data_IF_448773123401
#
_entry.id   IF_448773123401
#
_cell.length_a   1.000
_cell.length_b   1.000
_cell.length_c   1.000
_cell.angle_alpha   90.00
_cell.angle_beta   90.00
_cell.angle_gamma   90.00
#
_symmetry.space_group_name_H-M   'P 1'
#
loop_
_entity.id
_entity.type
_entity.pdbx_description
1 polymer ?
#
# COMPACT_ATOMS: atom_id res chain seq x y z
N UNK A 1 -23.61 11.12 -0.80
CA UNK A 1 -24.42 12.12 0.27
C UNK A 1 -23.43 12.47 1.12
N UNK A 2 -23.15 13.98 1.35
CA UNK A 2 -22.18 14.90 2.14
C UNK A 2 -22.41 14.51 3.41
N UNK A 3 -22.28 13.47 4.24
CA UNK A 3 -22.79 13.59 6.13
C UNK A 3 -22.07 15.40 6.30
N UNK A 4 -23.33 15.44 7.51
CA UNK A 4 -22.30 16.89 7.68
C UNK A 4 -21.86 16.52 9.15
N UNK A 5 -20.42 17.19 9.25
CA UNK A 5 -19.44 16.92 10.15
C UNK A 5 -19.04 15.34 10.07
N UNK A 6 -18.85 14.86 8.70
CA UNK A 6 -18.25 13.89 8.51
C UNK A 6 -16.54 13.99 8.69
N UNK A 7 -15.82 12.85 9.28
CA UNK A 7 -14.75 12.78 10.04
C UNK A 7 -14.16 11.88 9.29
N UNK A 8 -14.84 10.72 8.21
CA UNK A 8 -14.18 9.93 7.60
C UNK A 8 -14.83 10.06 6.00
N UNK A 9 -14.22 10.33 5.35
CA UNK A 9 -14.52 10.38 3.60
C UNK A 9 -13.32 9.95 2.89
N UNK A 10 -13.28 9.00 1.88
CA UNK A 10 -12.40 9.15 0.71
C UNK A 10 -12.76 7.93 0.06
N UNK A 11 -13.32 8.81 -1.23
CA UNK A 11 -13.87 7.92 -2.85
C UNK A 11 -12.90 7.71 -3.76
N UNK A 12 -11.48 8.35 -3.61
CA UNK A 12 -10.43 7.76 -5.03
C UNK A 12 -9.27 8.45 -4.54
N UNK A 13 -8.29 8.36 -5.28
CA UNK A 13 -7.06 8.70 -4.83
C UNK A 13 -6.06 10.44 -4.71
N UNK A 14 -7.18 10.65 -5.53
CA UNK A 14 -6.45 12.45 -6.04
C UNK A 14 -7.62 13.36 -5.54
N UNK A 15 -8.97 13.28 -4.52
CA UNK A 15 -9.75 14.50 -4.69
C UNK A 15 -9.08 14.96 -2.86
N UNK A 16 -9.60 16.39 -2.83
CA UNK A 16 -8.60 17.17 -2.21
C UNK A 16 -8.58 16.56 -0.87
N UNK A 17 -7.26 16.09 -0.26
CA UNK A 17 -7.03 16.03 1.06
C UNK A 17 -7.11 16.70 2.24
N UNK A 18 -7.59 16.84 2.94
CA UNK A 18 -8.20 17.43 4.45
C UNK A 18 -7.62 16.48 5.68
N UNK A 19 -7.49 15.17 6.05
CA UNK A 19 -7.09 13.99 6.78
C UNK A 19 -6.65 12.84 6.50
N UNK A 20 -5.46 13.13 7.18
CA UNK A 20 -4.84 12.07 6.78
C UNK A 20 -3.85 11.48 8.31
N UNK A 21 -3.67 9.45 8.22
CA UNK A 21 -2.65 9.61 8.88
C UNK A 21 -1.55 8.77 8.28
N UNK A 22 -0.15 9.84 8.83
CA UNK A 22 0.99 9.14 8.81
C UNK A 22 1.82 8.83 9.86
N UNK A 23 2.42 7.43 9.25
CA UNK A 23 2.85 6.01 10.18
C UNK A 23 4.13 6.73 11.23
N UNK A 24 4.97 5.73 11.69
CA UNK A 24 5.87 5.88 12.88
C UNK A 24 6.61 4.84 12.51
N UNK A 25 8.27 5.37 12.82
CA UNK A 25 9.18 4.22 12.42
C UNK A 25 9.58 3.56 14.58
N UNK A 26 9.01 4.50 15.24
CA UNK A 26 8.89 3.66 16.49
C UNK A 26 8.71 2.27 16.73
N UNK A 27 10.07 2.32 17.55
CA UNK A 27 9.81 0.21 17.93
C UNK A 27 10.24 -0.85 16.24
N UNK A 28 9.89 -0.22 15.31
CA UNK A 28 10.03 -0.90 13.94
C UNK A 28 11.02 -1.98 14.04
N UNK A 29 10.83 -3.18 13.54
CA UNK A 29 11.94 -4.14 13.45
C UNK A 29 12.14 -4.83 12.15
N UNK A 30 12.93 -5.32 11.68
CA UNK A 30 12.96 -6.18 10.16
C UNK A 30 12.72 -7.60 11.04
N UNK A 31 11.15 -8.20 10.41
CA UNK A 31 10.66 -9.43 10.84
C UNK A 31 11.35 -10.02 10.40
N UNK A 32 11.61 -11.44 11.16
CA UNK A 32 12.11 -12.60 11.21
C UNK A 32 11.50 -13.42 9.98
N UNK A 33 12.55 -14.39 9.56
CA UNK A 33 12.19 -15.52 7.82
C UNK A 33 10.67 -15.49 8.19
N UNK A 34 9.83 -15.98 7.30
CA UNK A 34 8.33 -16.47 7.07
C UNK A 34 7.78 -16.44 5.94
N UNK A 35 7.13 -17.97 5.27
CA UNK A 35 6.45 -18.10 4.25
C UNK A 35 6.30 -16.88 3.06
N UNK A 36 5.72 -15.82 3.65
CA UNK A 36 5.12 -15.08 2.49
C UNK A 36 6.68 -13.76 2.24
N UNK A 37 7.06 -13.16 3.48
CA UNK A 37 8.07 -12.50 3.13
C UNK A 37 9.41 -13.02 2.87
N UNK A 38 9.93 -14.35 3.03
CA UNK A 38 10.78 -14.80 2.58
C UNK A 38 10.52 -14.64 0.33
N UNK A 39 9.76 -15.45 0.17
CA UNK A 39 9.41 -15.34 -0.99
C UNK A 39 9.45 -13.99 -1.96
N UNK A 40 9.14 -13.20 -0.90
CA UNK A 40 9.33 -10.97 -1.74
C UNK A 40 10.97 -10.78 -1.43
N UNK A 41 11.82 -11.59 -0.63
CA UNK A 41 13.33 -10.98 -0.38
C UNK A 41 14.29 -11.70 -1.63
N UNK A 42 14.79 -10.90 -2.19
CA UNK A 42 16.05 -11.46 -3.34
C UNK A 42 16.93 -12.30 -2.62
N UNK A 43 17.35 -13.14 -3.30
CA UNK A 43 18.90 -13.73 -3.01
C UNK A 43 19.48 -13.55 -2.16
N UNK A 44 19.67 -11.73 -3.40
CA UNK A 44 21.39 -11.22 -2.96
C UNK A 44 20.90 -9.57 -2.11
N UNK A 45 19.70 -9.72 -1.74
CA UNK A 45 19.65 -8.73 -1.03
C UNK A 45 19.88 -9.01 0.60
N UNK A 46 20.79 -7.62 1.32
CA UNK A 46 21.20 -7.34 2.36
C UNK A 46 20.06 -7.95 3.44
N UNK A 47 18.68 -7.76 3.25
CA UNK A 47 17.68 -8.36 4.00
C UNK A 47 18.23 -9.81 4.49
N UNK A 48 18.52 -10.51 3.51
CA UNK A 48 18.25 -12.02 3.48
C UNK A 48 19.32 -12.86 4.76
N UNK A 49 18.36 -13.48 5.75
CA UNK A 49 18.83 -13.62 6.79
C UNK A 49 18.73 -12.36 7.93
N UNK A 50 18.09 -11.03 7.75
CA UNK A 50 18.14 -10.51 8.95
C UNK A 50 17.46 -10.29 9.69
N UNK A 51 17.22 -10.06 10.83
CA UNK A 51 15.70 -9.80 11.94
C UNK A 51 16.63 -9.20 13.27
N UNK A 52 15.07 -8.75 13.51
CA UNK A 52 15.47 -8.02 15.08
C UNK A 52 15.20 -6.66 15.13
N UNK A 53 14.61 -5.64 16.00
CA UNK A 53 15.11 -4.20 16.35
C UNK A 53 16.04 -3.50 15.35
N UNK A 54 15.24 -2.48 14.61
CA UNK A 54 15.69 -1.22 13.94
C UNK A 54 16.90 -0.79 15.21
N UNK A 55 17.83 -0.05 14.58
CA UNK A 55 18.74 0.57 15.26
C UNK A 55 17.57 1.64 15.74
N UNK A 56 18.32 2.40 16.81
CA UNK A 56 18.11 3.49 17.48
C UNK A 56 17.93 5.17 16.22
N UNK A 57 19.59 5.09 15.74
CA UNK A 57 19.59 5.71 14.93
C UNK A 57 18.64 5.99 13.31
N UNK A 58 18.56 4.71 13.28
CA UNK A 58 18.04 4.54 11.97
C UNK A 58 16.56 5.11 12.01
N UNK A 59 15.78 4.48 13.28
CA UNK A 59 14.28 4.41 13.79
C UNK A 59 14.69 6.23 14.07
N UNK A 60 15.12 7.06 14.76
CA UNK A 60 14.89 8.59 14.90
C UNK A 60 15.25 9.38 13.78
N UNK A 61 16.16 8.47 12.25
CA UNK A 61 16.35 9.28 11.00
C UNK A 61 14.85 9.30 10.75
N UNK A 62 14.40 8.28 10.47
CA UNK A 62 13.02 8.59 9.95
C UNK A 62 12.00 8.88 10.17
N UNK A 63 11.91 9.21 11.54
CA UNK A 63 10.89 9.69 12.14
C UNK A 63 11.12 11.18 12.29
N UNK A 64 12.23 11.51 12.07
CA UNK A 64 12.99 13.09 12.05
C UNK A 64 12.14 12.91 10.55
N UNK A 65 12.04 12.59 9.40
CA UNK A 65 11.74 12.41 8.36
C UNK A 65 10.31 12.86 7.89
N UNK A 66 9.59 11.73 8.87
CA UNK A 66 8.42 11.70 8.79
C UNK A 66 7.31 13.26 9.21
N UNK A 67 8.27 13.32 10.64
CA UNK A 67 7.80 14.51 11.20
C UNK A 67 7.74 15.91 10.54
N UNK A 68 8.90 15.83 9.59
CA UNK A 68 9.10 17.08 8.52
C UNK A 68 8.38 16.73 7.50
N UNK A 69 7.99 15.71 6.70
CA UNK A 69 6.90 15.23 6.15
C UNK A 69 5.11 15.78 6.22
N UNK A 70 4.88 15.51 8.15
CA UNK A 70 4.01 15.57 8.58
C UNK A 70 3.22 17.31 8.68
N UNK A 71 5.08 18.16 9.24
CA UNK A 71 4.48 19.58 9.25
C UNK A 71 4.38 20.02 7.48
N UNK A 72 4.76 19.71 6.65
CA UNK A 72 4.77 19.74 5.38
C UNK A 72 3.47 19.68 4.93
N UNK A 73 2.48 19.09 5.48
CA UNK A 73 1.14 18.17 5.13
C UNK A 73 0.20 19.51 6.04
N UNK A 74 0.41 19.68 7.43
CA UNK A 74 0.09 20.69 8.55
C UNK A 74 -0.08 22.25 7.49
N UNK A 75 1.17 22.33 7.19
CA UNK A 75 0.95 24.18 6.53
C UNK A 75 0.22 24.11 5.14
N UNK A 76 -0.03 23.33 4.87
CA UNK A 76 -1.46 22.70 3.50
C UNK A 76 -2.39 22.71 4.06
N UNK A 77 -2.80 22.95 5.65
CA UNK A 77 -4.10 22.79 6.05
C UNK A 77 -4.70 21.49 6.02
N UNK A 78 -3.64 20.39 5.90
CA UNK A 78 -4.25 18.78 5.98
C UNK A 78 -3.96 18.63 7.41
N UNK A 79 -4.95 18.20 7.85
CA UNK A 79 -4.93 17.60 9.85
C UNK A 79 -4.04 15.99 9.22
N UNK A 80 -3.38 16.09 10.27
CA UNK A 80 -2.19 14.83 10.68
C UNK A 80 -2.52 14.22 11.72
N UNK A 81 -2.97 12.89 11.86
CA UNK A 81 -3.04 12.04 13.10
C UNK A 81 -1.90 11.19 12.84
N UNK A 82 -1.45 10.78 13.88
CA UNK A 82 -0.25 9.86 13.74
C UNK A 82 -0.51 8.11 14.98
N UNK A 83 -0.41 6.61 14.04
CA UNK A 83 -1.10 6.11 15.00
C UNK A 83 -0.03 6.15 16.21
N UNK A 84 -0.36 5.09 17.54
CA UNK A 84 -0.24 4.99 18.71
C UNK A 84 1.10 3.20 18.58
N UNK A 85 2.38 3.41 18.55
CA UNK A 85 2.95 2.12 18.48
C UNK A 85 3.02 0.85 19.42
N UNK A 86 2.59 -0.09 19.42
CA UNK A 86 2.92 -1.24 19.80
C UNK A 86 4.33 -1.79 20.72
N UNK A 87 4.77 -2.60 20.72
CA UNK A 87 5.93 -3.23 21.05
C UNK A 87 6.26 -4.37 19.84
N UNK A 88 6.96 -3.77 19.01
CA UNK A 88 7.10 -4.91 17.71
C UNK A 88 8.29 -5.91 17.98
N UNK A 89 8.67 -5.41 19.14
CA UNK A 89 9.55 -6.63 19.20
C UNK A 89 9.38 -8.06 20.10
N UNK A 90 8.45 -7.80 20.46
CA UNK A 90 7.69 -9.51 21.33
C UNK A 90 7.24 -10.18 20.15
N UNK A 91 7.66 -11.43 20.54
CA UNK A 91 6.93 -12.73 20.30
C UNK A 91 5.86 -13.02 19.69
N UNK A 92 5.26 -13.18 18.91
CA UNK A 92 4.01 -13.48 19.04
C UNK A 92 3.17 -14.89 18.34
N UNK A 93 1.73 -15.14 18.71
CA UNK A 93 1.72 -16.48 18.47
C UNK A 93 0.25 -16.12 18.05
N UNK A 94 -0.07 -17.60 17.17
CA UNK A 94 -1.89 -17.85 17.07
C UNK A 94 -1.64 -19.06 17.15
N UNK A 95 -2.52 -20.28 17.28
CA UNK A 95 -3.10 -21.44 17.35
C UNK A 95 -2.23 -22.41 16.51
N UNK A 96 -2.27 -21.90 14.97
CA UNK A 96 -1.45 -22.38 13.61
C UNK A 96 0.24 -21.63 13.52
N UNK A 97 0.51 -21.09 14.18
CA UNK A 97 2.24 -20.56 13.64
C UNK A 97 2.57 -19.52 14.52
N UNK A 98 4.08 -19.21 14.92
CA UNK A 98 4.80 -18.05 15.93
C UNK A 98 5.61 -17.20 15.34
N UNK A 99 5.84 -15.96 15.46
CA UNK A 99 6.73 -15.07 14.67
C UNK A 99 7.58 -14.50 15.89
N UNK A 100 8.88 -14.57 15.56
CA UNK A 100 9.89 -13.93 16.37
C UNK A 100 9.72 -12.22 17.11
N UNK A 101 9.19 -11.55 15.71
CA UNK A 101 9.08 -10.34 15.86
C UNK A 101 7.61 -9.72 15.45
N UNK A 102 7.33 -8.51 15.45
CA UNK A 102 6.18 -8.21 14.24
C UNK A 102 7.32 -6.76 13.28
N UNK A 103 6.37 -6.25 12.60
CA UNK A 103 7.43 -5.30 11.82
C UNK A 103 6.96 -3.94 12.27
N UNK A 104 6.10 -3.01 12.17
CA UNK A 104 6.02 -1.97 12.63
C UNK A 104 4.59 -0.94 12.24
N UNK A 105 4.68 0.09 12.19
CA UNK A 105 3.63 1.09 12.05
C UNK A 105 3.81 1.86 11.03
N UNK A 106 4.74 1.83 10.54
CA UNK A 106 5.15 2.93 9.69
C UNK A 106 4.32 2.96 8.12
N UNK A 107 3.92 1.99 7.58
CA UNK A 107 2.99 1.61 6.36
C UNK A 107 1.27 1.57 7.06
N UNK A 108 0.54 2.77 7.45
CA UNK A 108 -0.81 2.77 7.42
C UNK A 108 -1.68 1.98 6.58
N UNK A 109 -1.39 2.67 5.04
CA UNK A 109 -1.90 2.35 3.70
C UNK A 109 -1.89 0.56 3.49
N UNK A 110 -1.17 -0.38 4.15
CA UNK A 110 -1.01 -1.57 4.14
C UNK A 110 -2.24 -1.92 4.52
N UNK A 111 -2.49 -1.61 5.68
CA UNK A 111 -3.45 -1.58 7.01
C UNK A 111 -4.98 -1.49 7.17
N UNK A 112 -4.91 -0.33 6.66
CA UNK A 112 -6.24 0.67 6.83
C UNK A 112 -6.52 0.71 5.13
N UNK A 113 -8.08 0.52 4.69
CA UNK A 113 -8.17 1.03 3.67
C UNK A 113 -9.66 1.56 4.03
N UNK A 114 -9.64 3.25 3.60
CA UNK A 114 -10.49 3.84 3.57
C UNK A 114 -11.46 3.75 2.51
N UNK A 115 -12.87 3.54 2.51
CA UNK A 115 -14.08 3.98 1.36
C UNK A 115 -15.03 4.21 1.53
N UNK A 116 -15.21 5.59 0.97
CA UNK A 116 -15.95 6.54 1.45
C UNK A 116 -16.17 6.67 2.88
N UNK A 117 -17.34 6.30 3.83
CA UNK A 117 -17.63 6.63 4.99
C UNK A 117 -16.91 5.61 5.84
N UNK A 118 -16.20 4.06 5.65
CA UNK A 118 -15.49 2.76 6.14
C UNK A 118 -14.39 3.17 6.10
N UNK A 119 -13.85 2.66 7.24
CA UNK A 119 -12.18 2.25 7.46
C UNK A 119 -12.92 0.67 7.49
N UNK A 120 -11.96 0.14 7.18
CA UNK A 120 -11.64 -1.38 7.01
C UNK A 120 -10.35 -1.66 7.10
N UNK A 121 -10.36 -2.84 8.09
CA UNK A 121 -8.75 -3.87 8.68
C UNK A 121 -8.68 -4.47 7.46
N UNK A 122 -7.73 -4.44 7.06
CA UNK A 122 -7.44 -5.25 6.15
C UNK A 122 -6.98 -7.09 6.50
N UNK A 123 -6.90 -7.98 5.75
CA UNK A 123 -6.63 -9.13 6.46
C UNK A 123 -4.96 -9.79 6.74
N UNK A 124 -4.17 -8.60 6.13
CA UNK A 124 -2.94 -9.07 5.96
C UNK A 124 -2.42 -10.12 5.53
N UNK A 125 -1.39 -10.59 4.74
CA UNK A 125 -0.67 -12.16 4.39
C UNK A 125 0.62 -12.39 5.02
N UNK A 126 1.13 -11.70 5.67
CA UNK A 126 2.39 -12.01 6.62
C UNK A 126 1.89 -12.26 7.94
N UNK A 127 2.50 -13.01 8.60
CA UNK A 127 2.53 -13.47 10.16
C UNK A 127 2.76 -12.45 10.86
N UNK A 128 3.66 -11.51 10.81
CA UNK A 128 4.67 -10.74 11.47
C UNK A 128 3.85 -8.94 11.35
N UNK A 129 2.86 -9.52 10.59
CA UNK A 129 1.89 -8.15 10.59
C UNK A 129 0.29 -7.85 10.72
N UNK A 130 0.36 -9.44 11.29
CA UNK A 130 -1.22 -9.80 11.37
C UNK A 130 -2.26 -8.93 12.67
N UNK A 131 -0.61 -8.67 13.63
CA UNK A 131 -1.64 -7.69 14.70
C UNK A 131 -1.67 -5.98 14.29
N UNK A 132 -0.75 -5.31 12.85
CA UNK A 132 -0.38 -4.16 13.09
C UNK A 132 -1.75 -3.39 12.94
N UNK A 133 -2.76 -3.30 12.89
CA UNK A 133 -4.31 -3.04 12.77
C UNK A 133 -4.63 -2.82 14.30
N UNK A 134 -3.62 -3.19 15.41
CA UNK A 134 -3.73 -2.36 16.96
C UNK A 134 -2.94 -0.95 17.11
N UNK A 135 -2.05 -0.72 15.91
CA UNK A 135 -1.61 0.76 16.52
C UNK A 135 -2.52 1.90 15.55
N UNK A 136 -3.52 1.44 15.15
CA UNK A 136 -4.45 2.40 14.33
C UNK A 136 -5.99 1.77 15.19
N UNK A 137 -6.31 1.53 15.97
CA UNK A 137 -7.14 0.65 16.88
C UNK A 137 -7.33 2.48 17.61
N UNK A 138 -6.56 3.08 18.44
CA UNK A 138 -7.19 4.19 19.36
C UNK A 138 -7.43 5.34 18.20
N UNK A 139 -7.14 5.68 17.11
CA UNK A 139 -7.57 6.49 16.28
C UNK A 139 -8.82 6.01 15.44
N UNK A 140 -9.04 4.99 14.75
CA UNK A 140 -10.41 4.56 14.67
C UNK A 140 -11.25 4.63 15.51
N UNK A 141 -11.25 4.48 16.70
CA UNK A 141 -12.14 4.05 18.05
C UNK A 141 -12.36 6.16 18.07
N UNK A 142 -11.29 6.93 18.03
CA UNK A 142 -11.39 8.10 18.38
C UNK A 142 -12.88 8.97 17.21
N UNK A 143 -12.31 8.41 15.99
CA UNK A 143 -13.19 8.74 14.68
C UNK A 143 -14.71 8.19 14.91
N UNK A 144 -14.92 6.78 14.97
CA UNK A 144 -16.54 6.20 14.97
C UNK A 144 -17.01 6.88 16.40
N UNK A 145 -16.38 6.96 17.26
CA UNK A 145 -17.12 8.00 18.71
C UNK A 145 -17.54 9.54 18.34
N UNK A 146 -16.88 10.19 17.44
CA UNK A 146 -17.20 11.30 16.78
C UNK A 146 -17.56 11.52 15.48
N UNK A 147 -17.87 10.72 14.74
CA UNK A 147 -19.00 10.52 13.33
C UNK A 147 -19.76 9.46 13.67
N UNK A 148 -20.91 10.23 13.65
CA UNK A 148 -22.22 9.56 14.11
C UNK A 148 -22.48 7.99 12.37
N UNK A 149 -21.89 8.50 11.29
CA UNK A 149 -22.27 7.76 9.80
C UNK A 149 -20.89 7.01 9.31
N UNK A 150 -19.58 7.08 10.34
CA UNK A 150 -18.23 5.96 10.04
C UNK A 150 -18.53 4.80 10.51
N UNK A 151 -18.39 3.84 9.29
CA UNK A 151 -18.54 2.36 9.61
C UNK A 151 -16.73 2.01 9.92
N UNK A 152 -16.80 1.09 10.88
CA UNK A 152 -15.11 0.81 11.57
C UNK A 152 -15.79 -0.77 11.07
N UNK A 153 -14.90 -1.35 9.97
CA UNK A 153 -15.14 -2.77 9.65
C UNK A 153 -13.69 -3.54 9.76
N UNK A 154 -13.33 -5.16 10.04
CA UNK A 154 -12.90 -6.09 9.99
C UNK A 154 -12.81 -6.83 8.96
N UNK A 155 -12.07 -6.86 8.66
CA UNK A 155 -12.08 -8.25 7.66
C UNK A 155 -11.81 -9.42 7.94
N UNK A 156 -11.92 -10.16 7.47
CA UNK A 156 -12.01 -12.01 7.96
C UNK A 156 -10.67 -11.93 8.58
N UNK A 157 -10.07 -12.27 9.75
CA UNK A 157 -8.49 -12.70 10.07
C UNK A 157 -8.45 -14.05 9.97
N UNK A 158 -7.12 -14.18 8.47
CA UNK A 158 -6.77 -15.39 8.06
C UNK A 158 -6.40 -15.86 9.41
N UNK A 159 -6.19 -17.30 8.77
CA UNK A 159 -5.36 -18.29 9.93
C UNK A 159 -3.77 -18.20 9.84
N UNK A 160 -3.57 -18.20 8.61
CA UNK A 160 -2.47 -17.87 8.13
C UNK A 160 -1.64 -19.16 8.82
N UNK A 161 -2.09 -20.22 8.46
CA UNK A 161 -1.33 -21.66 8.43
C UNK A 161 -0.59 -21.90 7.34
N UNK A 162 -0.02 -22.87 7.56
CA UNK A 162 0.66 -23.28 6.26
C UNK A 162 0.25 -23.93 4.78
N UNK A 163 -1.38 -24.25 4.78
CA UNK A 163 -1.99 -24.06 4.23
C UNK A 163 -2.16 -22.80 3.23
N UNK A 164 -2.07 -21.21 3.70
CA UNK A 164 -2.16 -20.48 3.28
C UNK A 164 -1.04 -20.28 1.91
N UNK A 165 0.03 -20.98 2.34
CA UNK A 165 1.42 -20.70 1.39
C UNK A 165 2.16 -21.86 0.62
N UNK A 166 2.29 -21.41 -0.67
CA UNK A 166 2.73 -22.95 -1.64
C UNK A 166 4.10 -23.40 -1.09
N UNK A 167 4.16 -24.20 -0.50
CA UNK A 167 5.21 -25.57 -0.70
C UNK A 167 6.16 -25.20 -1.78
N UNK A 168 6.21 -25.25 -2.71
CA UNK A 168 6.94 -25.30 -4.02
C UNK A 168 7.68 -23.71 -3.99
N UNK A 169 6.70 -22.48 -3.51
CA UNK A 169 7.96 -20.97 -3.01
C UNK A 169 8.67 -21.00 -2.25
N UNK A 170 8.92 -22.04 -0.99
CA UNK A 170 9.34 -22.24 0.05
C UNK A 170 10.47 -23.59 -0.12
N UNK A 171 10.51 -24.49 -1.28
CA UNK A 171 11.39 -25.77 -1.12
C UNK A 171 12.42 -25.64 -1.23
N UNK A 172 12.61 -24.86 -2.43
CA UNK A 172 13.73 -24.42 -3.48
C UNK A 172 14.19 -23.10 -4.09
N UNK A 173 15.22 -22.85 -4.17
CA UNK A 173 16.36 -21.42 -4.62
C UNK A 173 15.59 -21.37 -5.80
N UNK A 174 14.56 -20.18 -6.18
CA UNK A 174 13.89 -20.40 -7.06
C UNK A 174 14.73 -19.51 -8.34
N UNK A 175 15.15 -19.47 -8.81
CA UNK A 175 16.05 -18.22 -10.12
C UNK A 175 14.71 -17.17 -10.76
N UNK A 176 15.64 -16.04 -10.90
CA UNK A 176 14.84 -15.22 -11.44
C UNK A 176 13.52 -15.70 -12.75
N UNK A 177 14.46 -16.17 -13.38
CA UNK A 177 13.12 -16.65 -14.60
C UNK A 177 12.21 -17.64 -14.46
N UNK A 178 12.19 -18.40 -13.34
CA UNK A 178 11.23 -19.18 -13.18
C UNK A 178 10.20 -18.39 -12.22
N UNK A 179 10.20 -17.35 -11.36
CA UNK A 179 9.72 -16.77 -10.84
C UNK A 179 9.01 -15.27 -12.19
N UNK A 180 9.48 -14.89 -12.77
CA UNK A 180 8.95 -14.37 -14.31
C UNK A 180 7.76 -15.21 -15.25
N UNK A 181 7.83 -16.31 -14.91
CA UNK A 181 7.15 -17.45 -15.36
C UNK A 181 5.95 -17.45 -14.86
N UNK A 182 6.06 -17.87 -13.19
CA UNK A 182 5.37 -17.67 -12.48
C UNK A 182 4.17 -16.41 -12.33
N UNK A 183 4.83 -15.56 -12.32
CA UNK A 183 3.71 -14.14 -12.26
C UNK A 183 3.17 -14.17 -13.70
N UNK A 184 3.43 -14.56 -14.55
CA UNK A 184 2.81 -14.69 -15.78
C UNK A 184 1.96 -15.41 -16.05
N UNK A 185 2.28 -16.63 -14.87
CA UNK A 185 0.48 -17.65 -15.07
C UNK A 185 0.03 -17.29 -13.58
N UNK A 186 -0.32 -16.20 -13.10
CA UNK A 186 -0.51 -15.38 -11.64
C UNK A 186 -0.42 -16.64 -10.96
N UNK A 187 0.87 -17.15 -10.77
CA UNK A 187 0.27 -18.30 -9.23
C UNK A 187 2.02 -17.55 -8.79
N UNK A 188 1.49 -17.70 -7.52
CA UNK A 188 1.97 -16.59 -6.52
C UNK A 188 2.41 -17.19 -4.62
N UNK A 189 3.03 -16.77 -3.90
CA UNK A 189 3.17 -17.77 -2.78
C UNK A 189 1.93 -17.99 -2.12
N UNK A 190 1.05 -17.02 -1.58
CA UNK A 190 -0.27 -17.36 -1.19
C UNK A 190 -1.16 -18.04 -2.45
N UNK A 191 -2.04 -18.94 -1.26
CA UNK A 191 -2.82 -20.26 -1.94
C UNK A 191 -4.35 -19.46 -1.84
N UNK A 192 -5.29 -19.96 -2.57
CA UNK A 192 -6.56 -19.18 -1.97
C UNK A 192 -7.19 -20.09 -1.11
N UNK A 193 -6.38 -20.89 0.11
CA UNK A 193 -7.70 -21.46 1.18
C UNK A 193 -8.04 -20.46 1.89
N UNK A 194 -7.69 -19.31 2.81
CA UNK A 194 -8.61 -18.01 3.22
C UNK A 194 -8.07 -16.80 2.52
N UNK A 195 -9.45 -15.89 2.31
CA UNK A 195 -8.98 -14.55 2.16
C UNK A 195 -7.93 -14.08 2.17
N UNK A 196 -7.26 -13.46 1.39
CA UNK A 196 -6.33 -12.53 1.84
C UNK A 196 -5.86 -11.38 0.84
N UNK A 197 -5.23 -10.03 1.23
CA UNK A 197 -5.63 -8.85 0.91
C UNK A 197 -4.65 -8.17 1.70
N UNK A 198 -4.27 -6.95 1.62
CA UNK A 198 -3.46 -5.97 2.34
C UNK A 198 -4.04 -4.36 1.16
N UNK A 199 -4.34 -3.99 2.23
CA UNK A 199 -4.99 -2.72 1.50
C UNK A 199 -4.06 -1.73 1.02
N UNK A 200 -3.32 -1.91 0.65
CA UNK A 200 -2.25 -1.45 -0.32
C UNK A 200 -2.61 -1.92 -1.80
N UNK A 201 -2.96 -2.73 -1.89
CA UNK A 201 -3.67 -3.70 -3.35
C UNK A 201 -4.83 -2.98 -3.90
N UNK A 202 -5.30 -2.08 -3.14
CA UNK A 202 -6.85 -1.50 -3.52
C UNK A 202 -6.24 -0.35 -3.54
N UNK A 203 -6.60 0.54 -5.17
CA UNK A 203 -7.11 1.69 -5.70
C UNK A 203 -8.44 2.26 -5.71
N UNK A 204 -8.73 3.38 -5.24
CA UNK A 204 -10.19 3.39 -5.36
C UNK A 204 -10.39 4.74 -6.54
N UNK A 205 -11.10 4.30 -7.34
CA UNK A 205 -12.01 5.44 -8.59
C UNK A 205 -13.55 4.96 -8.50
N UNK A 206 -13.75 6.08 -7.26
CA UNK A 206 -15.22 6.06 -6.83
C UNK A 206 -16.09 5.03 -6.95
N UNK A 207 -17.00 4.46 -8.08
CA UNK A 207 -17.71 3.60 -7.78
C UNK A 207 -16.94 2.37 -8.01
N UNK A 208 -15.95 2.60 -8.32
CA UNK A 208 -14.77 1.22 -8.95
C UNK A 208 -13.86 0.90 -7.99
N UNK A 209 -13.30 -0.13 -7.42
CA UNK A 209 -12.52 -0.50 -6.77
C UNK A 209 -11.22 -1.17 -8.25
N UNK A 210 -10.40 -0.99 -7.79
CA UNK A 210 -9.48 -1.61 -8.82
C UNK A 210 -8.06 -2.42 -8.06
N UNK A 211 -8.00 -3.55 -8.09
CA UNK A 211 -7.81 -4.74 -6.92
C UNK A 211 -6.37 -5.50 -7.76
N UNK A 212 -5.08 -5.37 -7.06
CA UNK A 212 -3.60 -6.06 -7.66
C UNK A 212 -4.16 -7.80 -7.08
N UNK A 213 -4.39 -8.62 -8.20
CA UNK A 213 -4.20 -9.70 -7.85
C UNK A 213 -2.74 -10.32 -7.46
N UNK A 214 -1.42 -10.76 -6.51
CA UNK A 214 -0.24 -10.65 -6.66
C UNK A 214 -0.09 -11.49 -5.46
N UNK A 215 1.44 -11.08 -4.88
CA UNK A 215 1.70 -12.12 -3.60
C UNK A 215 0.70 -11.82 -2.17
N UNK A 216 0.20 -10.60 -1.92
CA UNK A 216 -0.22 -10.22 -0.72
C UNK A 216 -1.60 -10.24 -0.84
N UNK A 217 -2.17 -10.05 -2.11
CA UNK A 217 -3.66 -10.55 -2.82
C UNK A 217 -4.04 -11.34 -3.26
N UNK A 218 -4.94 -12.33 -2.59
CA UNK A 218 -5.08 -13.67 -3.61
C UNK A 218 -7.02 -13.34 -4.48
N UNK A 219 -7.21 -14.52 -5.08
CA UNK A 219 -8.34 -14.28 -5.47
C UNK A 219 -9.64 -14.19 -4.72
N UNK A 220 -9.39 -15.18 -3.79
CA UNK A 220 -10.22 -15.38 -2.46
C UNK A 220 -10.49 -14.07 -2.07
N UNK A 221 -9.15 -13.20 -1.78
CA UNK A 221 -9.64 -12.11 -0.76
C UNK A 221 -9.95 -10.47 -1.84
N UNK A 222 -10.02 -11.22 -3.15
CA UNK A 222 -10.65 -10.24 -4.28
C UNK A 222 -12.33 -10.21 -4.26
N UNK A 223 -12.84 -11.57 -4.07
CA UNK A 223 -13.97 -11.84 -4.05
C UNK A 223 -15.02 -11.79 -2.85
N UNK A 224 -14.32 -11.64 -1.65
CA UNK A 224 -14.67 -10.98 -0.28
C UNK A 224 -14.78 -9.87 -0.20
N UNK A 225 -13.67 -8.88 -1.19
CA UNK A 225 -14.36 -7.41 -1.56
C UNK A 225 -15.27 -7.23 -2.30
N UNK A 226 -15.66 -7.94 -3.43
CA UNK A 226 -16.64 -7.93 -4.11
C UNK A 226 -18.13 -8.06 -3.39
N UNK A 227 -18.13 -8.82 -2.37
CA UNK A 227 -18.89 -9.17 -1.84
C UNK A 227 -19.51 -8.00 -0.23
N UNK A 228 -18.44 -7.51 0.22
CA UNK A 228 -18.51 -6.41 0.79
C UNK A 228 -18.86 -5.19 0.41
N UNK A 229 -18.08 -4.78 -0.59
CA UNK A 229 -18.32 -3.69 -1.35
C UNK A 229 -19.64 -3.45 -2.42
N UNK A 230 -21.01 -3.92 -2.16
CA UNK A 230 -22.19 -4.83 -3.28
C UNK A 230 -22.19 -3.33 -4.00
N UNK A 231 -21.76 -2.29 -3.53
CA UNK A 231 -22.61 -0.71 -4.56
C UNK A 231 -21.26 -0.40 -5.52
N UNK A 232 -20.25 -0.84 -5.55
CA UNK A 232 -18.61 -1.15 -5.76
C UNK A 232 -18.36 -1.63 -6.91
N UNK A 233 -17.63 -1.49 -7.97
CA UNK A 233 -17.46 -2.79 -9.08
C UNK A 233 -15.89 -2.73 -8.66
N UNK A 234 -15.35 -4.04 -8.31
CA UNK A 234 -14.17 -4.64 -8.27
C UNK A 234 -13.66 -5.47 -9.04
N UNK A 235 -12.45 -4.49 -9.68
CA UNK A 235 -12.01 -5.32 -10.56
C UNK A 235 -10.58 -5.89 -10.07
N UNK A 236 -10.79 -7.22 -10.85
CA UNK A 236 -9.01 -7.94 -10.23
C UNK A 236 -8.20 -7.42 -11.85
N UNK A 237 -6.94 -6.99 -11.37
CA UNK A 237 -5.90 -6.31 -11.79
C UNK A 237 -4.59 -7.98 -11.77
N UNK A 238 -3.99 -7.79 -12.71
CA UNK A 238 -2.21 -8.56 -12.38
C UNK A 238 -1.51 -7.59 -13.51
N UNK A 239 -0.05 -7.73 -12.66
CA UNK A 239 1.11 -6.83 -13.49
C UNK A 239 2.43 -7.82 -13.53
N UNK A 240 2.52 -8.65 -14.72
CA UNK A 240 3.41 -9.71 -14.74
C UNK A 240 4.72 -8.43 -15.27
N UNK A 241 5.95 -9.67 -15.13
CA UNK A 241 7.17 -8.96 -15.47
C UNK A 241 8.13 -8.60 -14.19
N UNK A 242 7.90 -8.97 -12.99
CA UNK A 242 8.59 -8.79 -11.52
C UNK A 242 8.24 -9.82 -11.22
N UNK A 243 9.64 -10.50 -10.48
CA UNK A 243 9.99 -11.75 -9.87
C UNK A 243 10.07 -11.49 -8.62
N UNK A 244 9.87 -9.93 -7.80
CA UNK A 244 9.67 -9.88 -6.81
C UNK A 244 8.27 -8.49 -6.82
N UNK A 245 7.07 -9.28 -6.64
CA UNK A 245 6.22 -7.85 -6.80
C UNK A 245 5.36 -7.16 -5.62
N UNK A 246 5.83 -6.14 -6.03
CA UNK A 246 4.95 -5.14 -4.50
C UNK A 246 3.78 -4.41 -5.19
N UNK A 247 3.33 -3.99 -4.04
CA UNK A 247 1.68 -3.27 -4.33
C UNK A 247 1.71 -2.59 -4.94
N UNK A 248 0.28 -2.90 -6.00
CA UNK A 248 -0.17 -1.80 -6.75
C UNK A 248 -0.19 0.21 -6.90
N UNK A 249 -0.12 0.45 -5.14
CA UNK A 249 0.31 1.65 -5.53
C UNK A 249 1.57 2.29 -5.22
N UNK A 250 2.92 1.14 -5.84
CA UNK A 250 4.02 1.47 -6.57
C UNK A 250 4.32 0.73 -7.61
N UNK A 251 3.29 0.50 -8.45
CA UNK A 251 3.03 -0.23 -9.82
C UNK A 251 2.12 0.30 -11.21
N UNK A 252 0.64 1.13 -10.55
CA UNK A 252 -0.15 1.59 -11.28
C UNK A 252 -0.89 2.73 -10.47
N UNK A 253 -0.03 3.82 -10.48
CA UNK A 253 -0.61 5.40 -9.25
C UNK A 253 -1.75 6.23 -10.61
N UNK A 254 -2.88 6.30 -9.74
CA UNK A 254 -3.62 7.33 -10.42
C UNK A 254 -2.99 8.55 -9.97
N UNK A 255 -3.05 9.89 -10.82
CA UNK A 255 -2.60 11.17 -10.50
C UNK A 255 -3.60 12.33 -10.41
N UNK A 256 -4.72 12.19 -11.41
CA UNK A 256 -6.08 12.95 -11.51
C UNK A 256 -6.94 12.39 -12.41
N UNK A 257 -7.94 12.75 -12.77
CA UNK A 257 -8.81 12.06 -13.23
C UNK A 257 -8.52 12.26 -14.59
N UNK A 258 -8.39 10.87 -15.26
CA UNK A 258 -7.79 10.67 -16.58
C UNK A 258 -6.62 10.33 -16.91
N UNK A 259 -5.89 10.41 -15.29
CA UNK A 259 -4.80 10.07 -16.06
C UNK A 259 -3.54 9.20 -15.18
N UNK A 260 -3.03 8.08 -15.05
CA UNK A 260 -2.43 7.22 -14.70
C UNK A 260 -1.02 6.91 -15.01
N UNK A 261 -0.14 6.48 -13.84
CA UNK A 261 1.24 6.47 -14.52
C UNK A 261 1.60 4.61 -14.04
N UNK A 262 2.14 4.03 -14.95
CA UNK A 262 2.45 2.68 -14.68
C UNK A 262 4.25 2.23 -14.80
N UNK A 263 4.19 1.59 -14.00
CA UNK A 263 5.68 0.80 -13.87
C UNK A 263 5.96 0.30 -15.62
N UNK A 264 7.38 0.80 -16.24
CA UNK A 264 7.17 0.01 -17.57
C UNK A 264 7.51 -1.60 -17.60
N UNK A 265 8.13 -1.70 -16.65
CA UNK A 265 8.63 -3.38 -16.53
C UNK A 265 7.05 -4.23 -16.03
N UNK A 266 6.08 -3.31 -15.13
CA UNK A 266 4.75 -4.31 -15.02
C UNK A 266 3.78 -3.74 -15.46
N UNK A 267 3.88 -3.19 -16.97
CA UNK A 267 2.52 -2.61 -17.49
C UNK A 267 1.29 -3.85 -17.60
N UNK A 268 0.12 -3.08 -17.28
CA UNK A 268 -0.89 -3.73 -17.34
C UNK A 268 -1.57 -4.19 -18.47
N UNK A 269 -1.46 -5.59 -18.24
CA UNK A 269 -2.28 -6.24 -19.69
C UNK A 269 -3.20 -5.68 -20.16
N UNK A 270 -3.07 -6.00 -21.94
CA UNK A 270 -3.54 -5.20 -22.73
C UNK A 270 -5.14 -5.03 -23.01
N UNK A 271 -5.55 -6.20 -22.41
CA UNK A 271 -7.14 -7.09 -22.54
C UNK A 271 -7.60 -6.20 -21.19
N UNK A 272 -6.95 -5.77 -19.85
CA UNK A 272 -6.94 -4.97 -18.65
C UNK A 272 -7.17 -3.42 -19.14
N UNK A 273 -6.15 -3.03 -19.65
CA UNK A 273 -6.17 -1.65 -20.32
C UNK A 273 -7.89 -0.52 -21.13
N UNK A 274 -8.04 -2.38 -21.21
CA UNK A 274 -9.61 -1.68 -22.11
C UNK A 274 -10.38 -0.83 -21.33
N UNK A 275 -10.51 -1.08 -20.23
CA UNK A 275 -11.55 -0.70 -19.32
C UNK A 275 -10.98 0.65 -19.41
N UNK A 276 -9.82 1.05 -18.75
CA UNK A 276 -9.39 2.51 -18.77
C UNK A 276 -9.45 3.46 -19.76
N UNK A 277 -9.13 2.64 -21.50
CA UNK A 277 -8.90 3.63 -22.44
C UNK A 277 -10.50 3.86 -22.86
N UNK A 278 -10.95 2.44 -22.92
CA UNK A 278 -12.70 3.09 -23.36
C UNK A 278 -13.55 3.86 -22.27
N UNK A 279 -12.81 4.58 -21.38
CA UNK A 279 -13.16 5.44 -20.33
C UNK A 279 -12.52 6.99 -20.59
N UNK A 280 -11.52 7.02 -21.75
CA UNK A 280 -10.46 7.88 -21.69
C UNK A 280 -9.65 8.22 -21.00
N UNK A 281 -9.14 7.14 -20.22
CA UNK A 281 -8.34 7.13 -19.13
C UNK A 281 -6.92 7.04 -19.80
N UNK A 282 -6.11 8.23 -19.88
CA UNK A 282 -4.48 7.84 -20.37
C UNK A 282 -3.34 7.43 -19.46
N UNK A 283 -2.98 6.18 -19.58
CA UNK A 283 -1.95 5.36 -19.22
C UNK A 283 -1.01 5.91 -19.71
N UNK A 284 0.38 6.50 -18.66
CA UNK A 284 1.26 6.69 -19.24
C UNK A 284 2.78 5.68 -18.31
N UNK A 285 3.53 5.67 -19.27
CA UNK A 285 5.16 4.52 -18.30
C UNK A 285 5.44 5.83 -17.30
N UNK A 286 6.02 5.49 -16.28
CA UNK A 286 6.60 5.57 -15.47
C UNK A 286 7.78 6.38 -15.88
N UNK A 287 8.38 7.52 -15.29
CA UNK A 287 9.91 8.06 -15.82
C UNK A 287 10.89 6.77 -14.91
N UNK A 288 12.04 6.89 -15.41
CA UNK A 288 12.93 6.02 -14.75
C UNK A 288 13.27 6.39 -12.86
N UNK A 289 13.82 5.80 -11.89
CA UNK A 289 13.88 5.58 -10.67
C UNK A 289 15.17 6.55 -10.88
N UNK A 290 15.38 7.51 -10.40
CA UNK A 290 16.91 8.08 -9.79
C UNK A 290 18.12 7.52 -9.24
N UNK A 291 17.33 6.27 -8.95
CA UNK A 291 18.28 5.52 -8.11
C UNK A 291 18.18 3.96 -8.52
N UNK A 292 19.30 3.35 -8.31
CA UNK A 292 19.64 2.23 -9.44
C UNK A 292 19.54 1.13 -8.00
N UNK A 293 19.48 0.95 -6.88
CA UNK A 293 19.10 0.16 -5.57
C UNK A 293 17.90 1.12 -4.84
N UNK A 294 17.34 0.07 -4.16
CA UNK A 294 16.73 0.65 -2.51
C UNK A 294 17.53 1.01 -1.69
N UNK A 295 16.82 1.92 -0.90
CA UNK A 295 18.09 2.01 0.52
C UNK A 295 18.38 0.66 1.28
N UNK A 296 19.68 0.82 2.03
CA UNK A 296 19.83 -0.52 2.69
C UNK A 296 18.32 -1.10 3.89
N UNK A 297 18.31 -2.34 4.01
CA UNK A 297 17.38 -3.16 4.76
C UNK A 297 16.07 -2.73 3.98
N UNK A 298 15.73 -2.79 2.90
CA UNK A 298 14.33 -1.99 2.46
C UNK A 298 13.88 -3.08 1.29
N UNK A 299 12.85 -3.70 1.66
CA UNK A 299 11.47 -4.63 1.34
C UNK A 299 11.24 -4.64 -0.49
N UNK A 300 11.42 -3.29 -0.47
CA UNK A 300 10.76 -2.44 -1.70
C UNK A 300 12.16 -2.65 -2.93
N UNK A 301 11.49 -2.25 -4.34
CA UNK A 301 12.60 -2.05 -5.23
C UNK A 301 12.34 -0.82 -5.76
N UNK A 302 13.39 -0.44 -6.25
CA UNK A 302 13.51 1.17 -6.96
C UNK A 302 12.43 2.03 -7.38
N UNK A 303 11.21 1.08 -7.90
CA UNK A 303 9.88 1.59 -8.34
C UNK A 303 9.00 1.93 -7.05
N UNK A 304 9.89 2.34 -5.83
CA UNK A 304 9.25 3.39 -4.97
C UNK A 304 9.19 4.94 -5.50
N UNK A 305 10.29 5.07 -6.06
CA UNK A 305 9.89 6.45 -7.22
C UNK A 305 8.45 6.56 -7.62
N UNK A 306 7.93 5.87 -7.78
CA UNK A 306 5.91 6.20 -8.22
C UNK A 306 4.94 6.37 -6.73
N UNK A 307 5.82 5.79 -5.56
CA UNK A 307 4.73 6.11 -4.47
C UNK A 307 4.61 7.21 -3.92
N UNK A 308 4.49 8.10 -4.97
CA UNK A 308 3.65 9.47 -4.79
C UNK A 308 2.42 9.56 -3.89
N UNK A 309 2.38 10.37 -2.99
CA UNK A 309 1.19 10.97 -2.38
C UNK A 309 0.07 12.53 -3.43
N UNK A 310 -0.93 11.66 -4.24
CA UNK A 310 -1.38 13.00 -4.55
C UNK A 310 -2.16 13.83 -3.14
N UNK A 311 -2.03 15.12 -3.38
CA UNK A 311 -3.19 16.10 -2.35
C UNK A 311 -4.20 16.58 -3.11
N UNK A 312 -4.38 16.65 -4.15
CA UNK A 312 -5.22 17.06 -4.89
C UNK A 312 -5.12 16.67 -6.27
N UNK A 313 -6.26 17.20 -7.50
CA UNK A 313 -5.93 17.12 -8.74
C UNK A 313 -5.01 18.07 -9.70
N UNK A 314 -3.98 18.75 -9.06
CA UNK A 314 -3.54 19.36 -9.24
C UNK A 314 -2.30 19.37 -8.55
N UNK A 315 -2.04 18.83 -7.47
CA UNK A 315 -1.12 18.54 -5.99
C UNK A 315 -0.01 17.08 -6.10
N UNK A 316 0.94 16.94 -6.10
CA UNK A 316 1.47 15.78 -5.64
C UNK A 316 3.18 15.99 -4.86
N UNK A 317 2.98 15.18 -3.90
CA UNK A 317 4.32 14.77 -2.89
C UNK A 317 5.01 14.05 -3.44
N UNK A 318 6.47 14.05 -3.93
CA UNK A 318 7.17 13.44 -4.62
C UNK A 318 8.35 13.34 -3.53
N UNK A 319 9.53 11.84 -3.71
CA UNK A 319 10.26 11.96 -3.20
C UNK A 319 11.89 12.96 -3.60
N UNK A 320 12.62 13.38 -2.64
CA UNK A 320 13.07 15.07 -3.83
C UNK A 320 13.98 14.42 -4.07
N UNK A 321 15.16 13.27 -4.11
CA UNK A 321 15.57 12.92 -5.09
C UNK A 321 15.22 11.94 -6.14
N UNK A 322 14.18 11.91 -6.42
CA UNK A 322 13.57 10.87 -7.47
C UNK A 322 13.31 12.36 -8.71
N UNK A 323 14.17 12.94 -8.79
CA UNK A 323 13.89 14.01 -9.80
C UNK A 323 13.56 13.68 -11.74
N UNK A 324 13.52 12.76 -11.63
CA UNK A 324 13.14 12.48 -13.24
C UNK A 324 11.57 11.96 -12.71
N UNK A 325 11.09 11.59 -11.99
CA UNK A 325 9.21 11.43 -11.50
C UNK A 325 9.08 12.66 -11.44
N UNK A 326 9.81 13.63 -10.58
CA UNK A 326 9.31 14.98 -10.18
C UNK A 326 9.35 15.99 -11.57
N UNK A 327 9.89 15.66 -12.74
CA UNK A 327 9.93 16.47 -13.80
C UNK A 327 9.12 16.14 -15.10
N UNK A 328 8.60 14.13 -14.50
CA UNK A 328 7.41 13.95 -15.72
C UNK A 328 5.86 14.81 -15.09
N UNK A 329 5.79 14.32 -13.83
CA UNK A 329 5.09 15.31 -13.28
C UNK A 329 4.58 16.34 -13.45
N UNK A 330 5.69 17.05 -13.33
CA UNK A 330 5.23 18.93 -13.48
C UNK A 330 5.14 19.26 -15.08
N UNK A 331 5.67 18.16 -15.79
CA UNK A 331 5.48 18.30 -17.14
C UNK A 331 3.80 17.87 -18.18
N UNK A 332 3.31 17.23 -16.89
CA UNK A 332 1.91 16.33 -16.54
C UNK A 332 1.11 17.36 -16.14
N UNK A 333 1.35 18.59 -15.56
CA UNK A 333 1.16 19.52 -15.17
C UNK A 333 0.47 19.68 -13.62
N UNK A 334 1.24 19.01 -13.30
CA UNK A 334 1.09 18.89 -11.88
C UNK A 334 2.44 20.28 -10.76
N UNK A 335 1.75 20.43 -9.63
CA UNK A 335 2.00 21.10 -8.78
C UNK A 335 3.17 20.18 -8.04
N UNK A 336 4.40 20.01 -8.05
CA UNK A 336 5.10 19.25 -7.60
C UNK A 336 6.10 19.37 -5.95
N UNK A 337 5.77 19.04 -5.02
CA UNK A 337 6.26 19.10 -3.59
C UNK A 337 7.07 18.25 -3.54
N UNK A 338 8.31 18.49 -3.12
CA UNK A 338 9.40 17.66 -3.14
C UNK A 338 9.49 17.72 -1.38
N UNK A 339 9.61 16.10 -1.21
CA UNK A 339 9.77 15.37 -0.03
C UNK A 339 10.69 14.62 0.54
N UNK A 340 11.55 15.16 1.25
CA UNK A 340 12.52 14.15 1.88
C UNK A 340 12.49 13.35 2.48
N UNK A 341 12.40 11.71 2.06
CA UNK A 341 11.74 10.31 3.11
C UNK A 341 12.36 9.42 2.45
N UNK A 342 13.72 9.40 1.33
CA UNK A 342 14.20 8.19 1.04
C UNK A 342 14.66 7.04 1.92
N UNK A 343 15.49 7.62 3.45
CA UNK A 343 16.05 6.77 4.55
C UNK A 343 14.88 6.51 5.27
N UNK A 344 13.77 6.61 5.21
CA UNK A 344 12.38 5.94 6.00
C UNK A 344 11.65 4.74 4.57
N UNK A 345 12.01 4.58 3.85
CA UNK A 345 11.72 3.51 2.74
C UNK A 345 12.48 2.33 3.49
N UNK A 346 12.90 2.14 4.24
CA UNK A 346 13.48 0.54 4.66
C UNK A 346 12.09 0.25 6.05
N UNK A 347 11.14 1.39 6.72
CA UNK A 347 10.46 1.05 7.46
C UNK A 347 8.71 0.98 6.68
N UNK A 348 8.80 0.49 5.61
CA UNK A 348 7.44 0.22 4.44
C UNK A 348 6.95 0.82 3.69
N UNK A 349 7.32 1.80 3.06
CA UNK A 349 7.59 2.22 1.71
C UNK A 349 7.60 3.46 1.59
N UNK A 350 7.17 4.33 0.42
CA UNK A 350 6.98 5.82 0.18
C UNK A 350 6.34 6.92 1.04
N UNK A 351 6.17 7.30 0.32
CA UNK A 351 4.91 8.84 0.68
C UNK A 351 3.52 8.75 0.63
N UNK A 352 3.04 7.24 0.20
CA UNK A 352 1.85 6.86 -0.42
C UNK A 352 1.73 5.88 0.76
N UNK A 353 2.34 4.94 1.04
CA UNK A 353 2.58 3.73 1.82
C UNK A 353 2.66 4.10 3.44
N UNK A 354 3.10 5.28 3.33
CA UNK A 354 3.32 6.15 5.16
C UNK A 354 2.10 6.93 5.14
N UNK A 355 1.09 7.22 4.33
CA UNK A 355 0.06 7.76 4.44
C UNK A 355 -1.03 6.80 4.73
N UNK A 356 -2.36 6.87 5.43
CA UNK A 356 -3.73 6.47 5.06
C UNK A 356 -4.53 7.41 4.92
N UNK A 357 -5.95 7.48 4.13
CA UNK A 357 -6.72 8.76 4.20
C UNK A 357 -7.56 8.59 4.90
N UNK A 358 -7.96 9.46 5.85
CA UNK A 358 -9.36 9.47 6.47
C UNK A 358 -10.26 10.38 5.62
N UNK A 359 -9.91 11.57 5.47
CA UNK A 359 -10.96 12.55 4.61
C UNK A 359 -10.39 13.20 2.94
N UNK A 360 -11.04 13.21 2.63
CA UNK A 360 -10.70 13.62 0.86
C UNK A 360 -12.00 14.21 0.49
N UNK A 361 -12.51 15.49 -0.10
CA UNK A 361 -13.19 16.41 -0.18
C UNK A 361 -14.04 16.08 -1.65
N UNK A 362 -14.58 14.91 -1.69
CA UNK A 362 -15.35 14.52 -2.91
C UNK A 362 -16.48 13.81 -2.30
N UNK A 363 -17.41 13.01 -3.56
CA UNK A 363 -18.05 12.23 -3.69
C UNK A 363 -18.01 11.03 -4.07
N UNK A 364 -18.84 10.00 -4.00
CA UNK A 364 -19.15 8.95 -5.15
C UNK A 364 -19.17 9.01 -6.41
N UNK A 365 -18.35 9.45 -7.62
CA UNK A 365 -18.60 9.38 -8.99
C UNK A 365 -18.10 7.97 -9.60
N UNK A 366 -18.78 8.14 -10.75
CA UNK A 366 -18.91 6.94 -11.62
C UNK A 366 -17.54 7.42 -12.76
N UNK A 367 -16.25 6.88 -12.76
CA UNK A 367 -14.99 7.06 -13.74
C UNK A 367 -15.19 6.15 -14.59
N UNK A 368 -15.88 4.93 -14.61
CA UNK A 368 -16.27 4.52 -15.87
C UNK A 368 -17.79 3.79 -15.99
N UNK A 369 -18.47 4.63 -16.64
CA UNK A 369 -19.62 4.53 -16.95
C UNK A 369 -19.75 4.15 -18.31
N UNK A 370 -18.36 3.34 -19.20
CA UNK A 370 -18.40 2.71 -20.55
C UNK A 370 -17.91 1.32 -20.05
N UNK A 371 -18.91 0.45 -19.68
CA UNK A 371 -18.73 -0.89 -19.23
C UNK A 371 -20.02 -2.18 -19.23
#
# INVERSE_FOLDING_TARGET
MKFKNAIVNSWNEWDPLKHVIVGRADGCCIPAPEPALDAKVPEDSDMKGQYGPRTKETIDKANQLLDDFVSILEKRDIKVDRPVPIDFNQKISTPDWKAESMFGCMPPRDVILTVGNEMLEATMSYRCRWFEYLNYRPLIKKYYELDPHMKHESAPKPRLSDLDYRKDYLSEKIGIQKRLEWTEKKFFVTTEEEPLFDAADILRFGKDLIVQHGFTTNLKGIDWLRRHYKDHRVHAVNFPGDPYPIHIDATFTPIKPGLIINNPQRKLPKEQRKLFEDNDWKIVDAAQPAHNSPPPLCYSSVWLSMNVLVIDPKTVCVEKSEVYQAEQLDKLGMEVIPIDLRDAYAFGGGLHCSTADVYREGDLEDYFPKQ
#
